data_IF_128347366356
#
_entry.id   IF_128347366356
#
_cell.length_a   1.000
_cell.length_b   1.000
_cell.length_c   1.000
_cell.angle_alpha   90.00
_cell.angle_beta   90.00
_cell.angle_gamma   90.00
#
_symmetry.space_group_name_H-M   'P 1'
#
loop_
_entity.id
_entity.type
_entity.pdbx_description
1 polymer ?
#
# COMPACT_ATOMS: atom_id res chain seq x y z
N UNK A 1 -22.02 -1.39 15.06
CA UNK A 1 -20.66 -2.03 14.24
C UNK A 1 -19.48 -2.02 14.68
N UNK A 2 -18.64 -2.14 15.41
CA UNK A 2 -16.99 -1.80 15.68
C UNK A 2 -16.38 -2.33 14.34
N UNK A 3 -15.64 -1.37 13.87
CA UNK A 3 -14.45 -1.87 13.00
C UNK A 3 -13.68 -2.54 13.56
N UNK A 4 -12.99 -3.59 12.99
CA UNK A 4 -11.87 -4.15 13.73
C UNK A 4 -10.44 -4.43 12.92
N UNK A 5 -10.15 -3.02 12.47
CA UNK A 5 -9.02 -2.84 11.62
C UNK A 5 -8.00 -3.99 11.66
N UNK A 6 -6.88 -4.52 10.95
CA UNK A 6 -5.82 -4.52 10.92
C UNK A 6 -4.90 -3.42 11.44
N UNK A 7 -4.22 -3.59 12.75
CA UNK A 7 -3.09 -2.77 13.14
C UNK A 7 -1.58 -3.38 12.81
N UNK A 8 -0.94 -2.62 12.42
CA UNK A 8 0.72 -3.17 12.15
C UNK A 8 0.96 -1.64 12.62
N UNK A 9 2.25 -1.97 14.21
CA UNK A 9 2.91 -1.03 14.51
C UNK A 9 4.86 -1.00 14.27
N UNK A 10 4.95 -0.18 13.93
CA UNK A 10 6.71 0.39 13.12
C UNK A 10 7.24 0.94 14.56
N UNK A 11 8.60 1.46 14.18
CA UNK A 11 9.31 2.56 15.31
C UNK A 11 8.44 3.54 15.27
N UNK A 12 7.57 4.51 14.17
CA UNK A 12 7.34 5.92 14.18
C UNK A 12 5.79 6.06 13.81
N UNK A 13 5.62 4.45 13.19
CA UNK A 13 4.10 4.37 12.29
C UNK A 13 3.31 3.61 12.93
N UNK A 14 1.87 4.02 12.87
CA UNK A 14 1.08 2.94 12.87
C UNK A 14 0.04 2.73 11.67
N UNK A 15 -0.31 1.81 11.48
CA UNK A 15 -0.90 1.32 10.19
C UNK A 15 -2.17 0.61 10.71
N UNK A 16 -3.03 1.09 9.85
CA UNK A 16 -4.87 0.63 10.13
C UNK A 16 -4.60 0.40 9.03
N UNK A 17 -5.05 -0.72 8.62
CA UNK A 17 -5.73 -1.84 7.42
C UNK A 17 -6.77 -1.72 7.30
N UNK A 18 -7.56 -1.79 6.17
CA UNK A 18 -8.85 -2.09 5.81
C UNK A 18 -9.08 -2.76 4.41
N UNK A 19 -9.68 -3.75 4.69
CA UNK A 19 -10.29 -5.11 3.92
C UNK A 19 -11.18 -4.35 2.56
N UNK A 20 -11.68 -5.00 1.47
CA UNK A 20 -13.16 -4.72 1.27
C UNK A 20 -14.23 -4.03 1.92
N UNK A 21 -14.55 -5.39 2.88
CA UNK A 21 -15.51 -5.63 3.85
C UNK A 21 -15.60 -4.69 4.53
N UNK A 22 -14.53 -4.39 5.17
CA UNK A 22 -14.45 -2.76 6.05
C UNK A 22 -15.02 -1.84 5.73
N UNK A 23 -13.99 -1.89 3.93
CA UNK A 23 -14.43 -0.39 3.55
C UNK A 23 -15.88 -0.48 3.51
N UNK A 24 -16.39 -1.43 2.69
CA UNK A 24 -18.17 -1.29 2.09
C UNK A 24 -18.86 -0.83 3.86
N UNK A 25 -18.18 -1.47 4.91
CA UNK A 25 -19.38 -1.20 6.16
C UNK A 25 -18.98 0.30 6.37
N UNK A 26 -17.55 0.70 6.40
CA UNK A 26 -17.47 2.00 6.67
C UNK A 26 -18.43 3.27 5.92
N UNK A 27 -18.57 2.59 4.53
CA UNK A 27 -19.39 3.67 3.92
C UNK A 27 -21.24 3.37 4.03
N UNK A 28 -21.11 1.98 4.64
CA UNK A 28 -22.76 1.98 5.23
C UNK A 28 -23.30 1.98 6.74
N UNK A 29 -22.25 2.16 7.59
CA UNK A 29 -22.70 2.94 8.78
C UNK A 29 -21.84 3.88 9.35
N UNK A 30 -21.53 4.58 8.51
CA UNK A 30 -20.93 5.75 8.74
C UNK A 30 -21.16 7.13 8.05
N UNK A 31 -21.57 8.49 8.63
CA UNK A 31 -22.12 9.74 7.90
C UNK A 31 -20.64 9.78 6.85
N UNK A 32 -20.83 10.91 6.27
CA UNK A 32 -19.61 11.53 5.17
C UNK A 32 -18.48 12.17 5.96
N UNK A 33 -18.68 12.87 7.00
CA UNK A 33 -18.00 13.50 7.80
C UNK A 33 -16.70 12.41 8.55
N UNK A 34 -17.42 11.43 9.14
CA UNK A 34 -16.81 10.42 9.43
C UNK A 34 -16.18 9.46 8.55
N UNK A 35 -16.21 9.36 7.74
CA UNK A 35 -16.19 8.71 6.67
C UNK A 35 -15.07 9.36 6.22
N UNK A 36 -14.66 10.87 5.68
CA UNK A 36 -13.92 11.93 5.61
C UNK A 36 -12.54 11.92 6.92
N UNK A 37 -13.21 11.86 8.41
CA UNK A 37 -12.30 11.18 9.53
C UNK A 37 -11.80 10.35 8.97
N UNK A 38 -12.09 9.09 9.64
CA UNK A 38 -11.88 7.62 9.30
C UNK A 38 -10.74 7.36 8.69
N UNK A 39 -10.91 7.74 7.55
CA UNK A 39 -9.96 7.32 6.20
C UNK A 39 -9.49 8.44 5.25
N UNK A 40 -9.24 9.55 6.56
CA UNK A 40 -7.78 10.57 6.21
C UNK A 40 -8.18 11.59 4.96
N UNK A 41 -9.64 11.69 5.01
CA UNK A 41 -9.62 12.55 3.44
C UNK A 41 -9.98 13.89 3.71
N UNK A 42 -9.02 14.65 2.74
CA UNK A 42 -8.52 16.25 3.20
C UNK A 42 -9.48 16.85 2.32
N UNK A 43 -10.47 16.22 1.50
CA UNK A 43 -10.78 17.09 0.19
C UNK A 43 -12.29 16.20 0.02
N UNK A 44 -13.34 16.83 -0.48
CA UNK A 44 -14.55 16.63 -1.09
C UNK A 44 -14.20 15.37 -2.46
N UNK A 45 -12.96 15.59 -3.03
CA UNK A 45 -12.04 15.00 -4.55
C UNK A 45 -11.84 13.99 -3.94
N UNK A 46 -11.32 13.42 -2.88
CA UNK A 46 -10.88 12.31 -2.04
C UNK A 46 -11.66 11.52 -1.33
N UNK A 47 -12.58 11.82 -0.83
CA UNK A 47 -14.29 11.28 -0.63
C UNK A 47 -14.64 10.91 -1.64
N UNK A 48 -15.26 11.53 -2.59
CA UNK A 48 -15.92 11.32 -3.69
C UNK A 48 -15.23 10.50 -4.66
N UNK A 49 -13.80 10.28 -5.01
CA UNK A 49 -13.38 8.71 -5.52
C UNK A 49 -13.42 8.01 -4.68
N UNK A 50 -13.60 7.71 -3.22
CA UNK A 50 -13.79 6.44 -2.76
C UNK A 50 -14.48 5.94 -2.84
N UNK A 51 -15.85 7.32 -2.28
CA UNK A 51 -17.41 7.13 -3.21
C UNK A 51 -17.41 5.94 -4.26
N UNK A 52 -17.31 6.58 -5.22
CA UNK A 52 -16.99 6.07 -6.44
C UNK A 52 -16.38 4.63 -6.74
N UNK A 53 -16.11 4.25 -5.73
CA UNK A 53 -15.40 2.88 -5.75
C UNK A 53 -15.99 1.93 -5.02
N UNK A 54 -16.89 2.46 -3.68
CA UNK A 54 -17.99 1.64 -3.35
C UNK A 54 -19.16 1.36 -3.40
N UNK A 55 -19.33 2.68 -4.78
CA UNK A 55 -20.70 2.15 -5.15
C UNK A 55 -20.40 1.44 -6.18
N UNK A 56 -19.37 0.93 -7.28
CA UNK A 56 -18.84 -0.30 -8.47
C UNK A 56 -18.14 -1.09 -8.08
N UNK A 57 -18.45 -1.48 -6.39
CA UNK A 57 -17.87 -2.31 -6.10
C UNK A 57 -16.13 -2.69 -5.38
N UNK A 58 -15.99 -2.74 -4.48
CA UNK A 58 -14.22 -3.05 -4.08
C UNK A 58 -13.74 -4.39 -4.52
N UNK A 59 -14.13 -4.91 -4.66
CA UNK A 59 -13.59 -6.43 -5.47
C UNK A 59 -14.31 -6.84 -6.27
N UNK A 60 -13.50 -7.67 -7.00
CA UNK A 60 -14.22 -8.63 -8.59
C UNK A 60 -13.22 -9.72 -8.46
N UNK A 61 -14.10 -10.32 -9.31
CA UNK A 61 -14.05 -12.22 -9.05
C UNK A 61 -12.31 -12.39 -8.49
N UNK A 62 -11.77 -12.87 -7.88
CA UNK A 62 -10.46 -13.10 -7.87
C UNK A 62 -9.52 -12.23 -7.32
N UNK A 63 -10.03 -10.80 -6.94
CA UNK A 63 -8.94 -9.52 -7.14
C UNK A 63 -9.64 -8.95 -5.47
N UNK A 64 -8.65 -8.97 -4.77
CA UNK A 64 -8.86 -8.21 -3.06
C UNK A 64 -7.45 -6.64 -3.59
N UNK A 65 -8.19 -6.44 -1.76
CA UNK A 65 -6.71 -5.55 -1.47
C UNK A 65 -6.94 -5.41 0.49
N UNK A 66 -5.70 -4.66 0.45
CA UNK A 66 -5.98 -4.48 1.93
C UNK A 66 -5.24 -2.92 2.08
N UNK A 67 -5.69 -2.18 2.11
CA UNK A 67 -5.16 -0.40 2.50
C UNK A 67 -5.00 0.02 3.76
N UNK A 68 -3.92 -0.02 4.07
CA UNK A 68 -2.88 0.78 5.59
C UNK A 68 -3.61 2.81 5.04
N UNK A 69 -3.76 3.28 6.40
CA UNK A 69 -3.34 4.64 6.22
C UNK A 69 -2.59 4.80 7.55
N UNK A 70 -1.35 5.49 7.06
CA UNK A 70 -0.35 5.51 7.97
C UNK A 70 -0.24 6.92 8.63
N UNK A 71 -0.47 6.20 9.93
CA UNK A 71 -0.63 7.69 10.95
C UNK A 71 1.29 7.65 11.99
N UNK A 72 1.33 8.93 12.05
CA UNK A 72 2.60 9.31 12.86
C UNK A 72 2.20 9.15 14.58
N UNK A 73 3.16 8.03 15.07
CA UNK A 73 2.54 7.68 16.45
C UNK A 73 2.90 9.02 17.42
N UNK A 74 3.57 10.13 16.75
CA UNK A 74 4.25 11.39 17.46
C UNK A 74 2.99 12.50 17.31
N UNK A 75 2.43 12.32 16.51
CA UNK A 75 0.73 13.32 15.83
C UNK A 75 -0.41 13.02 15.79
N UNK A 76 -0.60 11.35 15.61
CA UNK A 76 -1.90 10.72 15.12
C UNK A 76 -1.88 11.38 14.14
N UNK A 77 -1.44 11.99 13.45
CA UNK A 77 -1.87 12.68 11.79
C UNK A 77 -1.73 11.41 10.90
N UNK A 78 -2.76 11.27 10.06
CA UNK A 78 -2.41 10.24 8.85
C UNK A 78 -1.65 11.46 7.84
N UNK A 79 -0.23 10.83 7.45
CA UNK A 79 0.48 11.23 6.57
C UNK A 79 0.26 10.15 4.77
N UNK A 80 -0.25 9.93 4.72
CA UNK A 80 -0.25 8.76 3.79
C UNK A 80 -1.08 7.29 3.61
N UNK A 81 -0.86 6.61 2.90
CA UNK A 81 -1.76 5.33 2.37
C UNK A 81 -0.26 4.27 1.79
N UNK A 82 -0.18 2.96 2.35
CA UNK A 82 0.25 2.34 1.54
C UNK A 82 -0.63 0.91 1.63
N UNK A 83 -0.14 -0.24 0.64
CA UNK A 83 -1.32 -1.22 1.16
C UNK A 83 -0.57 -2.53 -0.62
N UNK A 84 -1.58 -3.75 -0.53
CA UNK A 84 -1.86 -4.76 -1.28
C UNK A 84 -3.36 -4.60 -1.91
N UNK A 85 -3.12 -3.90 -3.47
CA UNK A 85 -4.17 -4.18 -4.26
C UNK A 85 -3.79 -5.15 -5.57
N UNK A 86 -4.44 -5.33 -6.24
CA UNK A 86 -4.82 -6.41 -7.26
C UNK A 86 -4.31 -7.81 -6.76
N UNK A 87 -4.70 -8.18 -5.30
CA UNK A 87 -4.41 -9.17 -4.86
C UNK A 87 -5.23 -10.34 -5.28
N UNK A 88 -4.67 -11.06 -5.95
CA UNK A 88 -4.74 -12.38 -6.70
C UNK A 88 -5.08 -13.35 -5.40
N UNK A 89 -5.93 -14.07 -4.86
CA UNK A 89 -5.73 -14.73 -3.92
C UNK A 89 -5.50 -16.41 -4.64
N UNK A 90 -6.34 -16.93 -5.47
CA UNK A 90 -5.63 -17.86 -6.29
C UNK A 90 -4.14 -18.14 -6.28
N UNK A 91 -3.51 -16.67 -7.13
CA UNK A 91 -2.05 -16.76 -7.21
C UNK A 91 -1.16 -16.69 -6.18
N UNK A 92 -1.69 -16.32 -4.76
CA UNK A 92 -1.10 -15.57 -3.58
C UNK A 92 0.20 -14.22 -4.15
N UNK A 93 -0.05 -13.60 -4.88
CA UNK A 93 0.13 -12.34 -5.46
C UNK A 93 -0.42 -11.26 -4.99
N UNK A 94 0.36 -10.01 -5.22
CA UNK A 94 -0.37 -8.91 -4.92
C UNK A 94 0.86 -8.18 -5.46
N UNK A 95 -0.22 -6.31 -5.88
CA UNK A 95 0.69 -5.55 -6.04
C UNK A 95 0.98 -4.67 -4.95
N UNK A 96 2.05 -3.49 -4.41
CA UNK A 96 2.31 -2.86 -3.65
C UNK A 96 1.98 -1.37 -3.82
N UNK A 97 1.08 -0.77 -3.15
CA UNK A 97 1.26 0.79 -3.55
C UNK A 97 1.43 1.39 -2.52
N UNK A 98 1.70 2.96 -2.47
CA UNK A 98 1.86 4.11 -1.60
C UNK A 98 2.29 4.99 -1.84
N UNK A 99 1.47 6.53 -1.20
CA UNK A 99 1.93 7.43 -1.47
C UNK A 99 2.03 8.24 0.15
N UNK A 100 2.69 8.94 0.22
CA UNK A 100 3.01 10.53 1.07
C UNK A 100 2.00 11.14 0.57
N UNK A 101 0.69 11.81 1.30
CA UNK A 101 -0.08 12.98 1.24
C UNK A 101 0.64 14.37 1.62
N UNK A 102 1.41 14.23 2.66
CA UNK A 102 1.84 15.46 3.40
C UNK A 102 3.33 15.58 3.24
N UNK A 103 3.28 16.35 2.71
CA UNK A 103 4.48 17.62 2.50
C UNK A 103 5.87 17.23 3.42
N UNK A 104 5.53 17.80 4.59
CA UNK A 104 6.40 17.84 5.68
C UNK A 104 6.78 16.32 6.27
N UNK A 105 6.14 15.11 5.95
CA UNK A 105 6.74 13.75 6.25
C UNK A 105 7.26 13.23 5.01
N UNK A 106 7.32 13.50 4.02
CA UNK A 106 8.37 13.09 3.21
C UNK A 106 9.64 13.52 3.36
N UNK A 107 10.69 12.52 2.39
CA UNK A 107 11.99 12.20 2.89
C UNK A 107 12.42 11.93 3.92
N UNK A 108 11.92 11.20 4.88
CA UNK A 108 12.26 11.29 6.50
C UNK A 108 12.50 9.30 6.39
N UNK A 109 11.78 8.54 5.50
CA UNK A 109 12.31 7.61 5.09
C UNK A 109 10.66 6.86 5.78
N UNK A 110 9.84 7.65 6.07
CA UNK A 110 8.62 6.60 6.66
C UNK A 110 8.18 6.30 5.92
N UNK A 111 7.94 6.12 4.57
CA UNK A 111 7.55 5.03 3.34
C UNK A 111 7.98 4.33 3.02
N UNK A 112 9.44 4.24 3.23
CA UNK A 112 10.43 2.85 3.95
C UNK A 112 10.25 1.91 4.30
N UNK A 113 9.56 2.92 5.56
CA UNK A 113 9.28 2.27 7.09
C UNK A 113 8.23 1.40 6.88
N UNK A 114 7.06 1.81 6.26
CA UNK A 114 5.70 1.58 6.14
C UNK A 114 6.05 0.24 5.12
N UNK A 115 6.65 0.64 3.93
CA UNK A 115 6.52 -0.52 3.04
C UNK A 115 7.63 -1.70 3.05
N UNK A 116 8.54 -1.58 4.09
CA UNK A 116 9.22 -3.18 4.93
C UNK A 116 8.19 -3.91 5.52
N UNK A 117 7.19 -2.80 6.48
CA UNK A 117 6.28 -3.73 7.64
C UNK A 117 5.20 -4.07 7.00
N UNK A 118 4.39 -3.75 5.44
CA UNK A 118 3.47 -4.00 4.54
C UNK A 118 4.23 -5.24 3.81
N UNK A 119 4.95 -5.42 3.51
CA UNK A 119 5.73 -6.78 2.83
C UNK A 119 6.20 -7.76 3.97
N UNK A 120 6.94 -7.36 5.19
CA UNK A 120 6.46 -8.48 6.11
C UNK A 120 4.81 -8.95 6.44
N UNK A 121 3.99 -8.44 6.40
CA UNK A 121 2.93 -8.45 6.55
C UNK A 121 2.21 -9.66 5.18
N UNK A 122 2.68 -9.28 4.15
CA UNK A 122 1.89 -10.05 3.06
C UNK A 122 2.40 -11.24 3.27
N UNK A 123 4.33 -11.57 3.11
CA UNK A 123 4.35 -13.12 3.24
C UNK A 123 4.40 -13.54 4.33
N UNK A 124 4.37 -12.75 5.79
CA UNK A 124 4.20 -13.80 7.27
C UNK A 124 2.77 -14.23 7.26
N UNK A 125 1.57 -13.16 7.08
CA UNK A 125 0.37 -13.28 7.39
C UNK A 125 -0.35 -13.62 6.72
N UNK A 126 -0.86 -13.02 5.29
CA UNK A 126 -1.28 -13.43 3.53
C UNK A 126 -0.70 -14.52 3.11
N UNK A 127 0.39 -15.03 3.62
CA UNK A 127 1.21 -16.52 3.07
C UNK A 127 1.14 -16.15 1.32
N UNK A 128 1.44 -14.59 0.97
CA UNK A 128 1.59 -14.14 -0.28
C UNK A 128 3.09 -14.85 -1.20
N UNK A 129 2.95 -15.42 -2.54
CA UNK A 129 4.29 -16.24 -2.61
C UNK A 129 4.99 -15.38 -3.12
N UNK A 130 4.50 -14.07 -3.87
CA UNK A 130 5.19 -12.44 -4.60
C UNK A 130 4.37 -11.07 -4.34
N UNK A 131 4.93 -10.24 -4.08
CA UNK A 131 4.82 -8.83 -4.49
C UNK A 131 5.61 -8.47 -5.30
N UNK A 132 4.48 -7.71 -5.93
CA UNK A 132 5.25 -6.71 -7.21
C UNK A 132 4.88 -5.77 -6.68
N UNK A 133 5.82 -4.76 -7.73
CA UNK A 133 5.35 -2.95 -7.54
C UNK A 133 5.41 -2.57 -8.95
N UNK A 134 4.86 -1.61 -9.64
CA UNK A 134 5.03 -1.09 -10.71
C UNK A 134 5.23 0.51 -10.61
N UNK A 135 6.48 0.74 -11.11
CA UNK A 135 7.06 2.39 -10.97
C UNK A 135 7.68 2.87 -12.18
N UNK A 136 6.93 4.19 -12.42
CA UNK A 136 7.01 5.22 -13.59
C UNK A 136 8.61 5.51 -13.36
N UNK A 137 9.51 5.34 -15.01
CA UNK A 137 10.51 5.11 -14.69
C UNK A 137 11.22 6.51 -14.21
N UNK A 138 10.55 7.63 -14.03
CA UNK A 138 10.75 8.94 -13.56
C UNK A 138 10.27 8.99 -11.96
N UNK A 139 10.20 7.95 -11.51
CA UNK A 139 9.51 8.40 -9.97
C UNK A 139 10.90 7.91 -9.22
N UNK A 140 11.99 8.60 -9.10
CA UNK A 140 13.03 8.52 -8.26
C UNK A 140 12.74 8.35 -6.80
N UNK A 141 11.80 9.02 -6.29
CA UNK A 141 11.65 8.51 -4.59
C UNK A 141 11.31 7.09 -4.43
N UNK A 142 10.00 6.79 -5.78
CA UNK A 142 9.55 5.29 -5.32
C UNK A 142 10.55 4.56 -5.48
N UNK A 143 11.79 4.40 -6.86
CA UNK A 143 12.74 3.57 -7.61
C UNK A 143 13.35 3.20 -6.21
N UNK A 144 14.06 4.55 -5.14
CA UNK A 144 14.68 4.42 -4.34
C UNK A 144 14.03 3.30 -3.08
N UNK A 145 12.76 3.39 -2.97
CA UNK A 145 12.00 2.67 -1.91
C UNK A 145 11.92 1.07 -2.44
N UNK A 146 12.04 0.65 -3.14
CA UNK A 146 11.62 -0.57 -3.76
C UNK A 146 13.17 -1.62 -4.00
N UNK A 147 14.07 -0.70 -4.37
CA UNK A 147 15.61 -0.84 -4.35
C UNK A 147 16.06 -0.99 -2.83
N UNK A 148 15.41 -0.02 -1.75
CA UNK A 148 16.11 -0.77 -0.35
C UNK A 148 15.01 -1.74 0.34
N UNK A 149 14.30 -2.02 -0.10
CA UNK A 149 13.55 -3.31 0.29
C UNK A 149 13.94 -4.34 -0.67
N UNK A 150 14.67 -4.38 -1.55
CA UNK A 150 15.41 -5.20 -1.85
C UNK A 150 14.81 -6.31 -2.99
N UNK A 151 14.05 -5.65 -3.76
CA UNK A 151 13.08 -5.75 -4.96
C UNK A 151 13.92 -5.69 -6.24
N UNK A 152 14.05 -7.43 -7.25
CA UNK A 152 14.32 -7.32 -8.30
C UNK A 152 13.69 -7.04 -9.19
N UNK A 153 14.01 -6.18 -10.15
CA UNK A 153 14.05 -5.94 -11.57
C UNK A 153 13.65 -6.56 -12.46
N UNK A 154 12.45 -6.74 -13.08
CA UNK A 154 11.93 -7.68 -14.16
C UNK A 154 11.65 -7.44 -15.23
N UNK A 155 11.44 -5.80 -16.11
CA UNK A 155 11.14 -5.39 -16.83
C UNK A 155 10.65 -4.16 -17.19
N UNK A 156 10.61 -3.61 -18.76
CA UNK A 156 10.06 -2.41 -18.74
C UNK A 156 8.43 -2.63 -19.41
N UNK A 157 7.46 -2.21 -19.16
CA UNK A 157 6.20 -2.13 -19.32
C UNK A 157 6.14 -0.72 -20.07
N UNK A 158 5.80 -1.00 -21.39
CA UNK A 158 5.99 0.68 -22.37
C UNK A 158 4.06 1.26 -22.34
N UNK A 159 4.49 2.67 -21.98
CA UNK A 159 3.18 2.91 -22.31
C UNK A 159 2.05 2.49 -20.95
N UNK A 160 2.38 2.18 -20.16
CA UNK A 160 1.55 1.17 -19.06
C UNK A 160 0.70 2.46 -18.51
N UNK A 161 1.13 3.41 -18.34
CA UNK A 161 0.13 4.35 -17.54
C UNK A 161 0.12 5.75 -17.81
N UNK A 162 -1.05 6.05 -17.97
CA UNK A 162 -2.08 7.20 -18.79
C UNK A 162 -1.76 7.94 -17.56
N UNK A 163 -0.70 9.94 -17.32
CA UNK A 163 -0.99 10.19 -16.66
C UNK A 163 -1.40 11.98 -17.58
N UNK A 164 -1.94 12.46 -17.31
CA UNK A 164 -2.92 13.94 -18.18
C UNK A 164 -2.97 13.25 -19.09
N UNK A 165 -1.93 14.03 -20.30
CA UNK A 165 -2.21 14.27 -21.75
C UNK A 165 -1.13 13.12 -22.50
N UNK A 166 -0.49 11.90 -21.38
CA UNK A 166 0.22 11.00 -22.21
C UNK A 166 0.43 9.83 -21.41
N UNK A 167 0.93 8.48 -22.14
CA UNK A 167 1.70 7.41 -21.72
C UNK A 167 2.80 7.38 -21.25
N UNK A 168 3.12 6.83 -19.84
CA UNK A 168 4.34 6.57 -19.55
C UNK A 168 4.89 5.27 -19.69
N UNK A 169 6.10 4.85 -19.56
CA UNK A 169 6.52 3.76 -19.05
C UNK A 169 6.89 3.45 -17.64
N UNK A 170 6.20 1.96 -17.00
CA UNK A 170 6.65 1.59 -15.86
C UNK A 170 7.41 0.62 -16.05
N UNK A 171 8.24 0.61 -15.06
CA UNK A 171 9.68 -0.56 -14.62
C UNK A 171 8.20 -1.80 -13.53
N UNK A 172 8.36 -2.64 -14.06
CA UNK A 172 8.16 -3.83 -12.96
C UNK A 172 9.19 -4.49 -12.11
N UNK A 173 8.95 -3.97 -10.59
CA UNK A 173 9.37 -5.07 -9.79
C UNK A 173 8.77 -6.01 -9.18
N UNK A 174 9.62 -7.21 -8.29
CA UNK A 174 9.28 -8.17 -8.00
C UNK A 174 9.81 -8.68 -6.87
N UNK A 175 8.94 -9.08 -5.54
CA UNK A 175 9.75 -9.81 -4.15
C UNK A 175 9.00 -11.00 -4.12
N UNK A 176 9.79 -12.44 -4.28
CA UNK A 176 9.32 -13.22 -4.14
C UNK A 176 9.78 -13.98 -2.65
N UNK A 177 9.14 -14.67 -1.56
CA UNK A 177 8.83 -14.92 -0.38
C UNK A 177 10.19 -16.04 -0.08
N UNK A 178 10.78 -16.80 -1.30
CA UNK A 178 12.25 -17.05 -0.65
C UNK A 178 13.39 -16.22 -0.66
N UNK A 179 13.36 -14.74 -1.79
CA UNK A 179 14.22 -13.78 -1.88
C UNK A 179 13.89 -13.29 -0.10
N UNK A 180 12.64 -13.06 0.20
CA UNK A 180 12.19 -12.40 1.16
C UNK A 180 12.86 -12.88 2.74
N UNK A 181 12.80 -13.87 2.86
CA UNK A 181 13.56 -15.05 3.76
C UNK A 181 15.26 -15.21 3.94
N UNK A 182 15.49 -15.28 2.29
CA UNK A 182 16.99 -15.41 2.66
C UNK A 182 17.41 -13.68 2.95
N UNK A 183 16.88 -12.23 2.36
CA UNK A 183 17.26 -11.08 2.75
C UNK A 183 17.12 -11.08 4.44
N UNK A 184 16.57 -12.06 5.39
CA UNK A 184 16.14 -11.76 6.86
C UNK A 184 17.18 -12.65 7.27
N UNK A 185 17.76 -14.05 6.67
CA UNK A 185 18.94 -14.98 7.51
C UNK A 185 19.96 -13.72 6.99
N UNK A 186 20.53 -13.21 6.35
CA UNK A 186 21.61 -12.24 6.32
C UNK A 186 21.41 -11.31 7.31
N UNK A 187 20.84 -10.59 7.70
CA UNK A 187 21.01 -9.79 8.43
C UNK A 187 20.72 -10.20 9.79
N UNK A 188 20.44 -11.06 10.20
CA UNK A 188 20.86 -11.97 11.44
C UNK A 188 22.16 -12.23 11.49
N UNK A 189 23.02 -12.97 10.67
CA UNK A 189 24.45 -13.44 10.51
C UNK A 189 24.94 -12.50 10.78
N UNK A 190 24.73 -11.28 10.45
CA UNK A 190 25.84 -10.11 10.42
C UNK A 190 25.52 -9.08 11.57
N UNK A 191 25.16 -9.63 12.28
CA UNK A 191 24.77 -9.05 13.80
C UNK A 191 25.42 -9.30 14.94
#
# INVERSE_FOLDING_TARGET
MNLNPIIIETKRLKLTGFSPQEMTSIFENFSKDEIKKILGHCTEEDYNKEEYKYKNGYASYNRSFILFLLSEKTSNKIIGRCGLHNWNTEHNRAEIGYNISDENSKRKGLMTEAVSAIIDYGFNTLKLHRIEALVGINNIPSLKIIEKNLFVKEGLLRQHHHTADKYEDSVLFSKLYNEYIDDRNDKTTNR
#
